data_IF_979263607477
#
_entry.id   IF_979263607477
#
_cell.length_a   1.000
_cell.length_b   1.000
_cell.length_c   1.000
_cell.angle_alpha   90.00
_cell.angle_beta   90.00
_cell.angle_gamma   90.00
#
_symmetry.space_group_name_H-M   'P 1'
#
loop_
_entity.id
_entity.type
_entity.pdbx_description
1 polymer ?
#
# COMPACT_ATOMS: atom_id res chain seq x y z
N UNK A 1 -4.42 23.34 -0.22
CA UNK A 1 -4.10 22.44 -1.36
C UNK A 1 -2.70 21.82 -1.51
N UNK A 2 -1.39 22.62 -0.42
CA UNK A 2 -0.12 22.20 -0.59
C UNK A 2 0.26 20.73 0.26
N UNK A 3 -0.42 20.73 1.40
CA UNK A 3 -0.58 19.52 2.22
C UNK A 3 -0.88 18.63 1.74
N UNK A 4 -2.03 18.60 0.97
CA UNK A 4 -2.34 17.05 0.31
C UNK A 4 -1.68 16.65 -1.03
N UNK A 5 -1.13 17.69 -1.68
CA UNK A 5 -0.13 17.59 -2.74
C UNK A 5 1.21 16.68 -1.93
N UNK A 6 1.74 17.18 -0.86
CA UNK A 6 2.45 16.83 -0.23
C UNK A 6 2.37 15.70 0.46
N UNK A 7 1.65 15.13 0.89
CA UNK A 7 1.16 13.71 1.44
C UNK A 7 0.78 12.51 0.16
N UNK A 8 0.04 13.26 -1.25
CA UNK A 8 0.54 12.24 -2.26
C UNK A 8 1.70 12.45 -2.82
N UNK A 9 2.68 12.68 -2.57
CA UNK A 9 4.04 12.62 -3.04
C UNK A 9 4.73 11.71 -2.01
N UNK A 10 4.41 11.70 -0.77
CA UNK A 10 4.97 11.07 -0.12
C UNK A 10 3.95 9.42 0.00
N UNK A 11 3.02 8.94 0.06
CA UNK A 11 2.23 7.89 -0.70
C UNK A 11 2.28 7.24 -1.65
N UNK A 12 3.11 7.99 -3.01
CA UNK A 12 3.79 7.58 -4.00
C UNK A 12 5.37 7.63 -3.81
N UNK A 13 6.04 7.95 -3.17
CA UNK A 13 7.09 7.65 -3.03
C UNK A 13 6.94 5.78 -2.10
N UNK A 14 6.60 5.84 -1.09
CA UNK A 14 6.43 4.48 -0.16
C UNK A 14 5.48 3.69 -1.42
N UNK A 15 4.94 3.65 -2.09
CA UNK A 15 3.63 2.92 -2.55
C UNK A 15 5.28 2.49 -3.96
N UNK A 16 6.01 2.88 -4.54
CA UNK A 16 6.86 2.81 -5.58
C UNK A 16 7.84 0.99 -4.59
N UNK A 17 7.86 1.23 -3.39
CA UNK A 17 8.13 -0.09 -2.62
C UNK A 17 7.00 -1.05 -2.71
N UNK A 18 5.67 -0.45 -1.74
CA UNK A 18 4.85 -1.06 -1.45
C UNK A 18 4.50 -2.48 -2.84
N UNK A 19 4.13 -2.01 -4.03
CA UNK A 19 3.31 -2.27 -5.14
C UNK A 19 4.25 -3.78 -5.70
N UNK A 20 5.32 -3.48 -5.64
CA UNK A 20 6.18 -4.77 -6.02
C UNK A 20 6.35 -5.74 -5.29
N UNK A 21 6.46 -5.73 -3.98
CA UNK A 21 6.49 -6.60 -2.65
C UNK A 21 4.79 -6.53 -2.55
N UNK A 22 4.09 -6.44 -2.63
CA UNK A 22 2.46 -6.91 -2.70
C UNK A 22 2.48 -7.28 -4.05
N UNK A 23 2.53 -7.01 -5.07
CA UNK A 23 2.70 -8.16 -6.52
C UNK A 23 2.93 -9.23 -6.43
N UNK A 24 4.15 -9.50 -5.86
CA UNK A 24 5.39 -11.02 -5.59
C UNK A 24 4.23 -11.53 -4.54
N UNK A 25 3.58 -11.02 -3.79
CA UNK A 25 3.33 -11.74 -2.75
C UNK A 25 1.68 -12.48 -3.00
N UNK A 26 0.86 -11.84 -4.36
CA UNK A 26 -0.15 -11.48 -5.09
C UNK A 26 0.20 -13.21 -6.12
N UNK A 27 1.08 -12.92 -6.49
CA UNK A 27 2.08 -14.00 -7.23
C UNK A 27 2.02 -15.35 -6.74
N UNK A 28 2.38 -15.65 -5.65
CA UNK A 28 2.39 -16.49 -4.69
C UNK A 28 0.77 -16.89 -4.49
N UNK A 29 -0.06 -16.11 -4.22
CA UNK A 29 -1.53 -15.96 -3.33
C UNK A 29 -2.06 -17.28 -4.40
N UNK A 30 -1.55 -17.02 -5.93
CA UNK A 30 -2.40 -18.55 -7.16
C UNK A 30 -2.18 -19.37 -6.87
N UNK A 31 -0.81 -19.85 -6.20
CA UNK A 31 -0.47 -21.16 -6.26
C UNK A 31 -1.38 -21.64 -4.68
N UNK A 32 -1.81 -21.09 -3.79
CA UNK A 32 -2.18 -21.86 -2.37
C UNK A 32 -4.36 -21.62 -2.87
N UNK A 33 -4.71 -21.29 -3.83
CA UNK A 33 -6.24 -20.96 -3.60
C UNK A 33 -6.84 -21.76 -4.94
N UNK A 34 -7.55 -22.32 -5.14
CA UNK A 34 -8.32 -23.06 -6.62
C UNK A 34 -9.09 -21.99 -6.84
N UNK A 35 -8.99 -20.62 -6.64
CA UNK A 35 -10.03 -19.62 -7.70
C UNK A 35 -8.27 -18.69 -7.88
N UNK A 36 -7.90 -18.70 -8.99
CA UNK A 36 -6.49 -17.71 -9.46
C UNK A 36 -6.47 -16.50 -8.99
N UNK A 37 -7.67 -15.65 -9.45
CA UNK A 37 -7.54 -14.33 -9.08
C UNK A 37 -7.76 -14.07 -8.04
N UNK A 38 -8.81 -14.51 -6.98
CA UNK A 38 -9.26 -14.48 -5.62
C UNK A 38 -8.32 -15.16 -5.20
N UNK A 39 -7.23 -15.61 -4.98
CA UNK A 39 -6.03 -16.48 -4.42
C UNK A 39 -5.08 -15.07 -4.50
N UNK A 40 -4.98 -14.44 -5.89
CA UNK A 40 -3.85 -13.04 -6.31
C UNK A 40 -4.49 -11.63 -5.50
N UNK A 41 -5.60 -11.70 -5.60
CA UNK A 41 -6.22 -10.49 -4.54
C UNK A 41 -5.85 -10.59 -3.27
N UNK A 42 -6.52 -11.63 -2.85
CA UNK A 42 -6.25 -12.04 -1.05
C UNK A 42 -4.67 -11.59 -0.90
N UNK A 43 -3.58 -12.26 -1.37
CA UNK A 43 -2.14 -12.57 -0.96
C UNK A 43 -1.92 -10.92 -1.21
N UNK A 44 -2.09 -10.35 -2.66
CA UNK A 44 -1.97 -8.86 -2.87
C UNK A 44 -2.18 -8.11 -1.34
N UNK A 45 -3.64 -7.96 -0.89
CA UNK A 45 -3.92 -7.19 0.04
C UNK A 45 -3.84 -6.97 0.86
N UNK A 46 -3.11 -8.70 1.68
CA UNK A 46 -2.90 -8.54 2.49
C UNK A 46 -1.26 -8.22 2.84
N UNK A 47 -0.84 -8.12 1.84
CA UNK A 47 0.81 -8.04 1.91
C UNK A 47 0.68 -6.28 1.68
N UNK A 48 -0.49 -5.91 0.77
CA UNK A 48 -0.48 -4.39 0.80
C UNK A 48 -0.35 -3.47 1.87
N UNK A 49 -1.33 -4.40 3.13
CA UNK A 49 -1.35 -3.38 4.30
C UNK A 49 -0.59 -3.94 5.57
N UNK A 50 0.22 -5.16 5.38
CA UNK A 50 0.41 -5.61 6.48
C UNK A 50 2.13 -5.94 5.86
N UNK A 51 3.18 -7.13 5.78
CA UNK A 51 4.41 -6.66 5.22
C UNK A 51 4.89 -6.06 4.25
N UNK A 52 4.51 -5.39 3.47
CA UNK A 52 4.29 -5.09 2.17
C UNK A 52 4.87 -3.53 2.83
N UNK A 53 3.72 -3.17 3.46
CA UNK A 53 3.58 -1.73 3.61
C UNK A 53 4.40 -1.49 4.92
N UNK A 54 4.93 -2.18 5.88
CA UNK A 54 5.41 -1.86 6.46
C UNK A 54 7.20 -2.27 6.19
N UNK A 55 7.85 -2.51 5.39
CA UNK A 55 9.03 -3.22 4.65
C UNK A 55 8.66 -1.77 3.42
N UNK A 56 7.87 -1.15 2.95
CA UNK A 56 8.21 -0.03 2.27
C UNK A 56 8.47 0.83 3.00
N UNK A 57 7.47 1.32 4.34
CA UNK A 57 8.06 2.39 5.28
C UNK A 57 9.59 2.83 5.89
N UNK A 58 10.10 1.21 5.98
CA UNK A 58 11.96 0.77 6.52
C UNK A 58 12.61 1.39 4.98
N UNK A 59 12.38 0.90 4.01
CA UNK A 59 12.85 1.01 2.97
C UNK A 59 12.74 2.90 2.50
N UNK A 60 11.55 3.48 2.91
CA UNK A 60 11.75 4.89 2.55
C UNK A 60 12.40 5.62 3.59
N UNK A 61 12.29 5.08 5.03
CA UNK A 61 12.92 5.59 6.40
C UNK A 61 14.77 5.55 5.41
N UNK A 62 15.12 4.69 5.27
CA UNK A 62 16.92 4.26 4.66
C UNK A 62 17.50 5.45 4.11
N UNK A 63 15.69 5.34 2.37
CA UNK A 63 16.47 6.20 1.70
C UNK A 63 16.48 7.34 1.72
N UNK A 64 15.11 8.70 2.33
CA UNK A 64 14.47 9.49 2.55
C UNK A 64 14.24 10.02 4.08
N UNK A 65 15.51 9.56 5.06
CA UNK A 65 14.99 10.20 6.54
C UNK A 65 15.25 11.87 6.21
N UNK A 66 16.02 12.18 5.67
CA UNK A 66 16.44 13.65 5.87
C UNK A 66 15.12 14.38 5.01
N UNK A 67 14.28 13.99 4.57
CA UNK A 67 12.81 14.44 4.02
C UNK A 67 11.74 14.89 4.93
N UNK A 68 11.86 13.59 5.89
CA UNK A 68 10.73 14.05 7.21
C UNK A 68 11.17 15.60 7.54
N UNK A 69 12.33 15.99 7.85
CA UNK A 69 12.56 17.36 8.19
C UNK A 69 11.93 18.13 7.27
N UNK A 70 12.10 18.09 6.27
CA UNK A 70 11.04 19.05 5.04
C UNK A 70 9.55 19.02 5.34
N UNK A 71 9.15 17.72 5.83
CA UNK A 71 7.58 17.57 5.95
C UNK A 71 6.99 18.05 7.58
N UNK A 72 7.89 18.09 8.29
CA UNK A 72 7.64 18.22 9.91
C UNK A 72 7.16 19.77 9.35
N UNK A 73 8.39 20.63 9.06
CA UNK A 73 8.89 22.39 8.40
C UNK A 73 7.69 22.44 7.74
N UNK A 74 6.56 21.71 7.16
CA UNK A 74 5.43 22.18 6.35
C UNK A 74 4.35 21.86 6.99
N UNK A 75 4.66 21.34 8.54
CA UNK A 75 3.44 21.08 9.69
C UNK A 75 2.70 20.00 8.87
N UNK A 76 3.72 18.51 8.81
CA UNK A 76 3.35 17.32 8.63
C UNK A 76 3.99 16.29 9.75
N UNK A 77 3.34 15.63 10.32
CA UNK A 77 3.83 14.69 11.25
C UNK A 77 4.59 13.37 10.52
N UNK A 78 5.26 12.90 10.65
CA UNK A 78 6.10 11.08 10.05
C UNK A 78 4.79 10.55 10.36
N UNK A 79 3.71 10.50 11.84
CA UNK A 79 2.70 9.58 11.77
C UNK A 79 1.79 9.99 10.73
N UNK A 80 1.05 11.25 11.02
CA UNK A 80 0.04 11.62 9.95
C UNK A 80 0.71 11.57 8.29
N UNK A 81 1.73 11.34 7.86
CA UNK A 81 1.94 10.98 6.79
C UNK A 81 1.48 9.29 6.31
N UNK A 82 2.44 8.34 7.55
CA UNK A 82 1.95 6.75 7.35
C UNK A 82 0.66 6.64 7.72
N UNK A 83 0.12 7.37 8.43
CA UNK A 83 -1.77 7.07 8.34
C UNK A 83 -2.22 7.33 7.27
N UNK A 84 -1.94 8.49 6.78
CA UNK A 84 -2.90 8.89 5.06
C UNK A 84 -2.62 7.93 4.33
N UNK A 85 -1.40 7.38 4.27
CA UNK A 85 -0.93 6.24 3.10
C UNK A 85 -1.52 5.02 3.40
N UNK A 86 -1.26 4.79 4.62
CA UNK A 86 -2.10 3.16 5.06
C UNK A 86 -4.05 3.52 4.60
N UNK A 87 -4.34 4.69 4.84
CA UNK A 87 -6.18 4.84 4.76
C UNK A 87 -5.97 4.86 3.26
N UNK A 88 -4.73 5.13 2.66
CA UNK A 88 -5.04 5.23 0.98
C UNK A 88 -4.94 3.89 0.33
N UNK A 89 -4.27 2.84 1.10
CA UNK A 89 -4.10 1.55 1.08
C UNK A 89 -5.06 0.65 1.12
N UNK A 90 -6.24 1.39 2.35
CA UNK A 90 -7.04 0.70 2.98
C UNK A 90 -8.32 1.17 1.89
N UNK A 91 -8.38 1.99 1.49
CA UNK A 91 -9.25 2.11 0.28
C UNK A 91 -9.07 1.91 -0.91
N UNK A 92 -7.80 1.39 -1.44
CA UNK A 92 -7.37 0.55 -2.42
C UNK A 92 -7.59 -1.07 -1.94
N UNK A 93 -7.99 -1.94 -0.98
CA UNK A 93 -8.12 -3.17 -0.67
C UNK A 93 -9.44 -3.11 -0.66
N UNK A 94 -10.18 -2.11 -0.07
CA UNK A 94 -11.75 -1.98 -0.06
C UNK A 94 -11.95 -2.35 -1.92
N UNK A 95 -11.79 -1.50 -2.63
CA UNK A 95 -12.05 -1.81 -4.16
C UNK A 95 -11.72 -2.94 -4.55
N UNK A 96 -10.46 -3.49 -4.11
CA UNK A 96 -9.87 -5.15 -4.59
C UNK A 96 -11.12 -5.87 -4.16
N UNK A 97 -11.71 -5.85 -2.55
CA UNK A 97 -12.35 -6.86 -2.01
C UNK A 97 -13.66 -6.59 -2.54
N UNK A 98 -13.98 -5.21 -3.10
CA UNK A 98 -15.41 -5.13 -3.84
C UNK A 98 -15.57 -5.72 -5.40
N UNK A 99 -14.20 -5.94 -5.80
CA UNK A 99 -13.87 -6.69 -7.19
C UNK A 99 -14.02 -8.07 -6.80
N UNK A 100 -13.35 -8.50 -5.59
CA UNK A 100 -13.53 -9.78 -5.83
C UNK A 100 -15.29 -10.41 -5.48
N UNK A 101 -15.73 -9.78 -4.57
CA UNK A 101 -16.75 -10.38 -4.13
C UNK A 101 -17.73 -10.08 -5.64
N UNK A 102 -18.12 -9.44 -6.80
CA UNK A 102 -18.28 -9.61 -7.79
C UNK A 102 -17.40 -10.65 -8.66
N UNK A 103 -16.69 -10.89 -8.99
CA UNK A 103 -15.76 -11.81 -9.40
C UNK A 103 -16.21 -13.33 -8.80
N UNK A 104 -16.35 -13.53 -7.75
CA UNK A 104 -16.88 -15.02 -7.13
C UNK A 104 -18.03 -15.14 -7.46
N UNK A 105 -19.17 -14.02 -8.00
CA UNK A 105 -20.70 -14.21 -8.50
C UNK A 105 -20.48 -15.31 -10.02
N UNK A 106 -18.87 -15.00 -10.12
CA UNK A 106 -19.19 -15.91 -12.05
C UNK A 106 -18.06 -17.28 -12.06
N UNK A 107 -17.79 -17.55 -10.81
CA UNK A 107 -16.72 -18.52 -10.47
C UNK A 107 -17.42 -19.34 -9.41
#
# INVERSE_FOLDING_TARGET
MVKLRLTWHYYKSTQRFNLPISLIAGLTGIIFNPHFVVGAIDAFSLCLLTGGFLLALYLYEQRHAGQYYFYYNRGLSKVSLMVASYGLNVVLVILLFLLKLFLYRYV
#
